data_IF_195708233914
#
_entry.id   IF_195708233914
#
_cell.length_a   1.000
_cell.length_b   1.000
_cell.length_c   1.000
_cell.angle_alpha   90.00
_cell.angle_beta   90.00
_cell.angle_gamma   90.00
#
_symmetry.space_group_name_H-M   'P 1'
#
loop_
_entity.id
_entity.type
_entity.pdbx_description
1 polymer ?
#
# COMPACT_ATOMS: atom_id res chain seq x y z
N UNK A 1 -2.16 -14.33 -2.78
CA UNK A 1 -1.32 -13.13 -1.99
C UNK A 1 -2.07 -12.57 -0.62
N UNK A 2 -3.16 -12.09 -0.79
CA UNK A 2 -4.06 -11.71 -0.30
C UNK A 2 -5.17 -12.74 -0.33
N UNK A 3 -5.70 -13.25 1.22
CA UNK A 3 -7.14 -13.82 1.21
C UNK A 3 -7.93 -13.19 2.14
N UNK A 4 -9.28 -12.99 2.27
CA UNK A 4 -9.89 -11.87 3.13
C UNK A 4 -11.00 -12.83 2.95
N UNK A 5 -11.53 -13.41 4.19
CA UNK A 5 -13.20 -13.97 3.97
C UNK A 5 -13.67 -13.85 5.38
N UNK A 6 -14.90 -13.12 5.21
CA UNK A 6 -15.86 -12.73 5.93
C UNK A 6 -15.03 -11.19 7.00
N UNK A 7 -14.49 -10.83 6.87
CA UNK A 7 -14.17 -9.67 7.74
C UNK A 7 -15.05 -8.49 7.93
N UNK A 8 -15.54 -8.49 9.32
CA UNK A 8 -16.04 -7.24 10.48
C UNK A 8 -15.00 -6.57 10.83
N UNK A 9 -15.37 -4.97 11.08
CA UNK A 9 -14.67 -4.39 11.84
C UNK A 9 -15.58 -3.04 12.21
N UNK A 10 -15.70 -3.00 13.67
CA UNK A 10 -16.32 -1.71 14.15
C UNK A 10 -15.29 -1.23 15.18
N UNK A 11 -16.14 0.33 15.56
CA UNK A 11 -15.01 1.34 16.16
C UNK A 11 -16.35 1.56 17.20
N UNK A 12 -15.81 2.02 18.08
CA UNK A 12 -16.80 2.23 19.33
C UNK A 12 -17.35 0.97 20.33
N UNK A 13 -18.10 1.80 21.49
CA UNK A 13 -18.89 0.50 21.97
C UNK A 13 -20.24 0.63 22.09
N UNK A 14 -21.01 -0.08 22.66
CA UNK A 14 -22.86 0.06 22.70
C UNK A 14 -23.30 1.01 21.65
N UNK A 15 -24.48 1.72 21.70
CA UNK A 15 -24.58 2.38 21.05
C UNK A 15 -23.98 3.48 19.91
N UNK A 16 -23.03 3.73 20.58
CA UNK A 16 -22.00 4.20 19.76
C UNK A 16 -21.22 3.73 18.91
N UNK A 17 -21.18 2.16 18.79
CA UNK A 17 -20.47 1.60 17.76
C UNK A 17 -21.09 1.72 16.10
N UNK A 18 -20.08 2.23 15.64
CA UNK A 18 -19.65 2.13 14.01
C UNK A 18 -19.48 0.67 12.99
N UNK A 19 -20.19 0.31 12.59
CA UNK A 19 -19.56 -1.29 12.09
C UNK A 19 -19.11 -0.34 10.83
N UNK A 20 -17.83 -0.28 10.07
CA UNK A 20 -17.09 0.48 9.41
C UNK A 20 -17.01 -0.56 7.93
N UNK A 21 -16.67 -2.27 8.42
CA UNK A 21 -16.50 -2.91 7.75
C UNK A 21 -17.76 -4.41 7.98
N UNK A 22 -18.47 -4.83 7.06
CA UNK A 22 -19.32 -5.92 7.08
C UNK A 22 -19.20 -7.04 6.00
N UNK A 23 -18.58 -8.03 6.65
CA UNK A 23 -18.77 -9.25 5.76
C UNK A 23 -17.70 -9.11 4.24
N UNK A 24 -16.59 -8.56 4.47
CA UNK A 24 -15.83 -8.14 3.16
C UNK A 24 -14.96 -9.55 3.51
N UNK A 25 -15.26 -10.25 1.88
CA UNK A 25 -13.98 -11.23 1.33
C UNK A 25 -13.81 -10.45 -0.02
N UNK A 26 -12.44 -10.68 -0.20
CA UNK A 26 -11.83 -10.44 -0.93
C UNK A 26 -10.51 -11.21 -1.64
N UNK A 27 -10.17 -11.64 -2.82
CA UNK A 27 -8.61 -12.13 -3.05
C UNK A 27 -7.99 -11.07 -3.56
N UNK A 28 -6.95 -11.24 -3.54
CA UNK A 28 -5.87 -10.57 -4.71
C UNK A 28 -4.36 -11.67 -5.01
N UNK A 29 -4.44 -11.93 -6.04
CA UNK A 29 -3.29 -12.93 -6.14
C UNK A 29 -1.68 -12.58 -6.39
N UNK A 30 -1.00 -13.19 -6.58
CA UNK A 30 0.68 -12.41 -6.47
C UNK A 30 1.31 -12.14 -7.79
N UNK A 31 1.46 -11.11 -7.55
CA UNK A 31 1.95 -10.56 -9.00
C UNK A 31 0.23 -9.43 -9.31
N UNK A 32 -0.62 -8.99 -8.76
CA UNK A 32 -1.47 -8.55 -9.13
C UNK A 32 -1.06 -7.30 -8.84
N UNK A 33 -1.86 -6.07 -9.82
CA UNK A 33 -2.13 -4.77 -9.45
C UNK A 33 -3.73 -4.06 -9.86
N UNK A 34 -4.31 -4.34 -8.41
CA UNK A 34 -5.19 -3.84 -8.24
C UNK A 34 -5.67 -2.51 -7.35
N UNK A 35 -6.38 -2.11 -7.86
CA UNK A 35 -7.19 -0.79 -6.69
C UNK A 35 -8.81 -1.08 -6.37
N UNK A 36 -8.71 -0.25 -4.73
CA UNK A 36 -9.81 -1.03 -4.39
C UNK A 36 -9.91 1.01 -4.34
N UNK A 37 -11.70 0.86 -4.74
CA UNK A 37 -12.40 2.20 -5.14
C UNK A 37 -13.53 2.05 -3.84
N UNK A 38 -14.04 3.36 -3.54
CA UNK A 38 -15.18 3.60 -3.11
C UNK A 38 -15.46 5.28 -2.76
N UNK A 39 -16.75 5.71 -2.45
CA UNK A 39 -16.77 7.21 -1.50
C UNK A 39 -16.09 7.43 -0.42
N UNK A 40 -16.15 8.41 -0.04
CA UNK A 40 -15.65 8.64 1.00
C UNK A 40 -16.36 8.16 2.59
N UNK A 41 -15.51 7.34 3.37
CA UNK A 41 -16.43 6.54 4.25
C UNK A 41 -16.80 5.58 4.12
N UNK A 42 -16.44 5.01 2.87
CA UNK A 42 -17.22 3.79 2.89
C UNK A 42 -16.19 2.12 3.28
N UNK A 43 -15.19 2.94 4.09
CA UNK A 43 -14.02 1.60 4.70
C UNK A 43 -12.85 1.08 3.81
N UNK A 44 -12.00 1.96 3.18
CA UNK A 44 -11.21 1.48 2.34
C UNK A 44 -9.91 1.86 3.52
N UNK A 45 -9.86 2.51 4.20
CA UNK A 45 -8.72 3.25 4.68
C UNK A 45 -8.51 2.41 5.99
N UNK A 46 -9.48 1.54 6.40
CA UNK A 46 -9.82 0.54 7.74
C UNK A 46 -9.53 -0.80 7.15
N UNK A 47 -9.85 -0.81 5.94
CA UNK A 47 -9.56 -2.16 4.79
C UNK A 47 -8.08 -1.94 4.63
N UNK A 48 -7.30 -1.28 4.12
CA UNK A 48 -5.96 -0.99 3.75
C UNK A 48 -5.36 -1.05 5.02
N UNK A 49 -5.67 -0.51 5.89
CA UNK A 49 -4.94 -0.94 7.71
C UNK A 49 -5.37 -2.16 8.17
N UNK A 50 -5.87 -2.94 8.15
CA UNK A 50 -5.97 -4.12 8.24
C UNK A 50 -5.15 -5.08 6.93
N UNK A 51 -5.27 -4.88 5.67
CA UNK A 51 -4.00 -5.16 4.85
C UNK A 51 -2.69 -5.42 5.28
N UNK A 52 -2.63 -4.05 5.75
CA UNK A 52 -1.40 -3.60 6.48
C UNK A 52 -0.83 -3.95 7.48
N UNK A 53 -1.67 -4.84 8.72
CA UNK A 53 -1.13 -5.32 9.87
C UNK A 53 -1.03 -4.31 10.60
N UNK A 54 -1.40 -2.93 10.54
CA UNK A 54 -1.96 -1.37 11.10
C UNK A 54 -2.94 -1.52 12.40
N UNK A 55 -4.07 -2.39 11.79
CA UNK A 55 -5.44 -2.50 12.51
C UNK A 55 -6.17 -4.46 12.81
N UNK A 56 -6.40 -4.13 13.56
CA UNK A 56 -6.74 -5.82 14.07
C UNK A 56 -8.36 -5.65 13.18
N UNK A 57 -9.36 -6.70 12.92
CA UNK A 57 -10.80 -7.25 12.60
C UNK A 57 -11.05 -7.87 13.91
N UNK A 58 -12.77 -7.96 14.24
CA UNK A 58 -13.40 -8.33 15.34
C UNK A 58 -13.97 -9.66 14.65
N UNK A 59 -14.26 -10.10 13.65
CA UNK A 59 -14.57 -11.39 12.71
C UNK A 59 -14.22 -11.84 11.35
N UNK A 60 -14.34 -12.89 10.88
CA UNK A 60 -13.42 -13.77 9.82
C UNK A 60 -11.99 -13.90 9.54
N UNK A 61 -11.05 -14.11 8.56
CA UNK A 61 -9.84 -14.22 8.39
C UNK A 61 -9.41 -14.05 7.48
N UNK A 62 -8.10 -13.06 7.83
CA UNK A 62 -7.13 -12.48 6.58
C UNK A 62 -6.10 -13.61 6.74
N UNK A 63 -5.41 -13.73 5.24
CA UNK A 63 -4.48 -14.34 4.82
C UNK A 63 -3.58 -13.82 4.43
N UNK A 64 -2.61 -13.17 4.47
CA UNK A 64 -1.50 -13.01 4.00
C UNK A 64 -0.05 -14.26 3.51
N UNK A 65 -0.13 -14.43 2.67
CA UNK A 65 0.90 -15.10 1.98
C UNK A 65 0.79 -16.36 2.25
N UNK A 66 -0.45 -17.38 2.61
CA UNK A 66 -1.13 -18.44 2.96
C UNK A 66 -0.66 -18.38 4.59
N UNK A 67 -0.22 -17.47 5.35
CA UNK A 67 -0.96 -16.82 6.60
C UNK A 67 -1.66 -16.89 7.37
N UNK A 68 -2.41 -17.32 8.46
CA UNK A 68 -3.25 -16.30 8.87
C UNK A 68 -2.87 -15.52 9.67
N UNK A 69 -3.24 -14.32 9.52
CA UNK A 69 -2.92 -12.58 10.55
C UNK A 69 -4.44 -12.73 11.28
N UNK A 70 -4.04 -12.92 12.64
CA UNK A 70 -4.96 -12.95 13.78
C UNK A 70 -3.53 -12.76 15.06
N UNK A 71 -4.48 -12.13 16.17
CA UNK A 71 -4.16 -12.24 17.84
C UNK A 71 -2.13 -12.12 17.14
N UNK A 72 -2.04 -11.14 16.32
CA UNK A 72 -0.72 -11.21 16.62
C UNK A 72 -0.26 -10.26 17.59
N UNK A 73 0.95 -10.34 18.23
CA UNK A 73 1.53 -9.54 19.15
C UNK A 73 2.31 -8.09 18.44
N UNK A 74 2.31 -7.04 19.20
CA UNK A 74 2.59 -5.72 18.16
C UNK A 74 4.13 -6.05 17.68
N UNK A 75 5.10 -6.58 18.16
CA UNK A 75 6.53 -7.55 17.82
C UNK A 75 5.81 -8.56 16.75
N UNK A 76 5.40 -9.57 16.31
CA UNK A 76 4.78 -10.10 15.55
C UNK A 76 4.28 -9.48 14.35
N UNK A 77 3.21 -8.04 14.61
CA UNK A 77 2.55 -7.67 13.84
C UNK A 77 3.84 -6.31 12.60
N UNK A 78 4.98 -6.00 13.66
CA UNK A 78 6.04 -5.00 13.56
C UNK A 78 7.06 -5.96 12.44
N UNK A 79 7.26 -6.66 12.73
CA UNK A 79 8.31 -8.25 11.65
C UNK A 79 7.58 -8.18 10.43
N UNK A 80 6.12 -8.82 10.51
CA UNK A 80 5.46 -8.70 9.07
C UNK A 80 5.38 -7.96 8.75
N UNK A 81 5.27 -6.85 9.63
CA UNK A 81 4.96 -5.32 8.16
C UNK A 81 6.08 -5.05 7.75
N UNK A 82 7.36 -5.08 8.59
CA UNK A 82 8.59 -4.71 8.26
C UNK A 82 9.48 -5.59 6.83
N UNK A 83 8.59 -6.88 6.65
CA UNK A 83 9.62 -7.65 6.10
C UNK A 83 8.68 -7.77 4.69
N UNK A 84 7.04 -8.26 4.83
CA UNK A 84 6.09 -8.41 3.98
C UNK A 84 5.48 -7.46 3.18
N UNK A 85 5.51 -6.37 3.49
CA UNK A 85 4.67 -4.78 3.10
C UNK A 85 5.03 -4.13 3.09
N UNK A 86 5.27 -3.37 2.22
CA UNK A 86 5.78 -1.66 1.75
C UNK A 86 4.53 -0.43 2.19
N UNK A 87 4.68 0.10 2.09
CA UNK A 87 3.89 1.47 2.40
C UNK A 87 4.44 2.44 1.54
N UNK A 88 3.39 2.80 1.25
CA UNK A 88 3.23 4.55 0.11
C UNK A 88 1.84 5.06 0.77
N UNK A 89 2.03 6.36 1.65
CA UNK A 89 0.73 6.81 1.62
C UNK A 89 0.91 8.36 1.22
N UNK A 90 -0.66 9.33 1.05
CA UNK A 90 -0.97 10.36 0.57
C UNK A 90 0.48 11.26 1.20
N UNK A 91 0.75 11.68 2.67
CA UNK A 91 1.05 12.86 3.34
C UNK A 91 2.16 12.28 3.30
N UNK A 92 3.12 11.24 2.28
CA UNK A 92 4.79 10.72 2.13
C UNK A 92 5.01 10.00 3.48
N UNK A 93 4.59 10.21 4.80
CA UNK A 93 4.72 10.42 6.06
C UNK A 93 6.75 10.26 6.01
N UNK A 94 7.43 11.14 5.23
CA UNK A 94 8.74 11.42 5.86
C UNK A 94 9.09 11.85 6.93
N UNK A 95 10.56 11.52 7.34
CA UNK A 95 10.99 11.95 8.50
C UNK A 95 11.11 13.94 8.24
N UNK A 96 11.01 14.80 8.69
CA UNK A 96 11.49 16.06 7.99
C UNK A 96 12.74 16.10 8.29
N UNK A 97 13.70 15.87 9.62
CA UNK A 97 14.58 15.61 9.70
C UNK A 97 15.58 15.38 9.43
N UNK A 98 15.60 14.08 8.61
CA UNK A 98 16.02 13.21 7.68
C UNK A 98 16.30 13.26 6.71
N UNK A 99 17.36 13.40 5.88
CA UNK A 99 17.52 13.08 4.20
C UNK A 99 17.17 12.01 3.39
N UNK A 100 16.89 12.26 2.48
CA UNK A 100 16.02 11.40 1.55
C UNK A 100 16.45 9.66 1.67
N UNK A 101 18.04 10.23 1.62
CA UNK A 101 18.82 8.74 2.02
C UNK A 101 18.35 8.29 3.59
N UNK A 102 18.52 8.42 4.22
CA UNK A 102 18.33 8.32 5.66
C UNK A 102 16.34 8.27 6.15
N UNK A 103 15.92 8.56 4.82
CA UNK A 103 14.40 7.78 4.93
C UNK A 103 14.26 6.70 4.53
N UNK A 104 14.78 6.30 3.36
CA UNK A 104 14.57 5.05 2.39
C UNK A 104 15.33 4.49 3.56
N UNK A 105 16.42 4.28 3.80
CA UNK A 105 17.73 3.33 4.64
C UNK A 105 16.85 3.19 6.14
N UNK A 106 15.48 3.46 6.81
CA UNK A 106 15.12 3.55 7.81
C UNK A 106 14.61 2.31 8.28
N UNK A 107 13.58 1.49 7.23
CA UNK A 107 12.92 0.31 7.55
C UNK A 107 14.37 -0.80 7.60
N UNK A 108 15.84 -0.45 7.29
CA UNK A 108 16.64 -1.45 6.86
C UNK A 108 17.43 -1.24 8.58
N UNK A 109 16.97 -0.63 9.05
CA UNK A 109 17.61 0.31 10.14
C UNK A 109 16.88 -0.72 11.26
N UNK A 110 15.69 -0.99 11.23
CA UNK A 110 15.08 -1.89 12.17
C UNK A 110 15.28 -3.39 12.10
N UNK A 111 15.73 -3.23 10.91
CA UNK A 111 16.11 -4.91 10.83
C UNK A 111 17.29 -5.40 10.70
N UNK A 112 18.39 -4.32 11.85
CA UNK A 112 19.86 -4.39 11.73
C UNK A 112 20.96 -4.43 11.31
N UNK A 113 20.55 -3.66 9.95
CA UNK A 113 21.26 -3.43 8.81
C UNK A 113 22.79 -2.67 9.43
N UNK A 114 23.21 -3.09 9.18
CA UNK A 114 24.68 -1.45 9.40
C UNK A 114 24.18 -0.13 8.41
N UNK A 115 24.88 1.33 9.20
CA UNK A 115 24.91 2.19 8.29
C UNK A 115 25.48 2.30 7.07
N UNK A 116 26.37 1.69 6.84
CA UNK A 116 27.16 1.81 5.87
C UNK A 116 26.42 0.72 4.78
N UNK A 117 25.73 0.23 4.74
CA UNK A 117 25.38 -1.14 4.12
C UNK A 117 23.77 -0.66 3.50
N UNK A 118 22.84 -0.09 4.56
CA UNK A 118 21.76 0.15 4.58
C UNK A 118 21.94 1.80 3.93
N UNK A 119 23.18 2.61 3.92
CA UNK A 119 22.90 3.69 3.14
C UNK A 119 23.20 3.36 1.90
N UNK A 120 24.56 2.88 1.71
CA UNK A 120 24.60 2.11 -0.02
C UNK A 120 22.93 1.55 -0.88
N UNK A 121 22.55 1.01 0.00
CA UNK A 121 21.10 0.29 -0.79
C UNK A 121 19.94 1.34 -0.49
N UNK A 122 20.30 2.24 0.46
CA UNK A 122 19.00 3.45 -0.16
C UNK A 122 19.75 4.27 -1.40
N UNK A 123 20.54 4.64 -1.91
CA UNK A 123 21.09 5.52 -2.95
C UNK A 123 20.73 4.22 -3.94
N UNK A 124 20.62 3.54 -3.79
CA UNK A 124 20.61 2.37 -5.31
C UNK A 124 19.00 2.45 -5.42
N UNK A 125 18.34 2.46 -4.30
CA UNK A 125 16.75 2.69 -4.48
C UNK A 125 16.21 3.92 -4.78
N UNK A 126 17.26 5.22 -4.55
CA UNK A 126 16.73 6.33 -5.00
C UNK A 126 17.37 6.59 -6.74
N UNK A 127 18.31 5.71 -6.87
CA UNK A 127 18.37 5.44 -8.36
C UNK A 127 17.58 5.17 -8.91
N UNK A 128 16.66 4.12 -8.66
CA UNK A 128 15.77 3.25 -9.64
C UNK A 128 14.26 4.11 -9.59
N UNK A 129 14.26 5.26 -8.63
CA UNK A 129 12.84 6.33 -8.53
C UNK A 129 14.00 7.37 -9.39
N UNK A 130 14.75 7.88 -9.81
CA UNK A 130 15.57 8.94 -10.42
C UNK A 130 15.64 9.72 -9.65
N UNK A 131 16.15 9.86 -8.47
CA UNK A 131 16.22 10.61 -7.21
C UNK A 131 18.08 10.52 -6.30
N UNK A 132 18.88 9.90 -7.18
CA UNK A 132 20.00 9.37 -6.78
C UNK A 132 20.83 10.83 -6.58
N UNK A 133 20.81 11.49 -7.47
CA UNK A 133 21.15 13.28 -7.08
C UNK A 133 20.60 14.04 -6.10
N UNK A 134 19.39 13.36 -5.55
CA UNK A 134 18.77 13.96 -4.24
C UNK A 134 18.72 13.04 -3.11
N UNK A 135 19.95 12.40 -2.55
CA UNK A 135 19.84 11.33 -1.71
C UNK A 135 20.22 12.39 -0.35
N UNK A 136 20.92 13.59 -0.42
CA UNK A 136 20.90 14.23 0.55
C UNK A 136 20.39 15.07 0.65
N UNK A 137 19.22 15.66 0.21
CA UNK A 137 18.53 16.37 -0.04
C UNK A 137 17.18 16.35 1.19
N UNK A 138 16.76 17.06 2.32
CA UNK A 138 15.92 17.14 3.29
C UNK A 138 14.15 16.90 2.38
N UNK A 139 13.76 16.29 3.33
CA UNK A 139 11.97 16.55 2.60
C UNK A 139 11.47 17.73 1.89
N UNK A 140 11.65 19.13 2.83
CA UNK A 140 11.60 20.00 2.76
C UNK A 140 12.07 21.29 1.47
N UNK A 141 13.13 20.34 0.82
CA UNK A 141 13.92 20.59 -0.31
C UNK A 141 13.58 19.96 -1.69
N UNK A 142 12.58 18.94 -1.49
CA UNK A 142 11.55 17.84 -2.32
C UNK A 142 10.56 18.61 -3.26
N UNK A 143 10.10 18.93 -4.19
CA UNK A 143 8.88 18.59 -5.13
C UNK A 143 8.35 17.28 -4.11
N UNK A 144 6.80 17.64 -4.53
CA UNK A 144 5.42 16.25 -3.95
C UNK A 144 6.01 15.25 -4.58
N UNK A 145 5.92 15.37 -5.97
CA UNK A 145 6.49 14.10 -6.74
C UNK A 145 7.43 13.28 -6.82
N UNK A 146 8.63 14.20 -6.26
CA UNK A 146 10.04 13.91 -5.28
C UNK A 146 9.60 13.25 -3.87
N UNK A 147 8.89 13.71 -2.99
CA UNK A 147 8.72 13.18 -1.92
C UNK A 147 7.73 11.91 -1.83
N UNK A 148 7.05 11.51 -2.52
CA UNK A 148 6.18 10.46 -3.12
C UNK A 148 7.15 9.69 -3.92
N UNK A 149 8.24 9.58 -4.90
CA UNK A 149 9.44 8.76 -5.00
C UNK A 149 10.41 8.77 -3.87
N UNK A 150 10.66 9.08 -3.08
CA UNK A 150 11.12 8.92 -2.06
C UNK A 150 10.12 7.81 -0.89
N UNK A 151 8.98 8.26 -0.64
CA UNK A 151 8.14 7.24 -0.03
C UNK A 151 8.30 5.91 -1.00
N UNK A 152 8.58 5.64 -1.85
CA UNK A 152 8.12 4.62 -3.13
C UNK A 152 9.79 4.26 -2.87
N UNK A 153 11.05 4.04 -2.75
CA UNK A 153 11.95 3.77 -2.75
C UNK A 153 12.04 3.23 -1.04
N UNK A 154 11.74 4.10 0.10
CA UNK A 154 11.17 3.49 0.96
C UNK A 154 10.98 2.57 1.22
N UNK A 155 9.44 1.91 0.77
CA UNK A 155 8.69 0.99 0.89
C UNK A 155 9.34 -0.36 0.22
N UNK A 156 9.83 -0.02 -1.03
CA UNK A 156 10.89 -0.81 -1.89
C UNK A 156 12.02 -1.94 -0.67
N UNK A 157 12.85 -0.96 -0.38
CA UNK A 157 14.06 -1.57 -0.08
C UNK A 157 14.28 -2.83 1.06
N UNK A 158 13.16 -2.98 1.67
CA UNK A 158 13.01 -4.48 2.40
C UNK A 158 12.61 -5.89 1.58
N UNK A 159 12.55 -5.28 0.05
CA UNK A 159 12.20 -6.27 -0.72
C UNK A 159 10.80 -6.60 -0.60
N UNK A 160 9.76 -6.24 0.03
CA UNK A 160 8.27 -6.58 0.18
C UNK A 160 7.72 -7.68 -0.66
N UNK A 161 6.90 -8.38 -0.47
CA UNK A 161 5.67 -9.70 -1.00
C UNK A 161 4.80 -8.44 -1.71
N UNK A 162 4.26 -7.23 -1.01
CA UNK A 162 2.93 -6.38 -0.74
C UNK A 162 3.52 -5.43 -0.77
N UNK A 163 3.14 -4.31 -2.07
CA UNK A 163 3.14 -2.52 -1.87
C UNK A 163 0.99 -1.94 -1.82
N UNK A 164 1.14 -1.87 -0.68
CA UNK A 164 0.13 -1.28 -0.38
C UNK A 164 0.24 0.21 -0.64
N UNK A 165 -0.30 1.29 -1.24
CA UNK A 165 -0.39 2.64 -1.14
C UNK A 165 -2.23 3.14 -1.40
N UNK A 166 -1.72 4.08 -0.22
CA UNK A 166 -3.01 4.72 0.43
C UNK A 166 -3.26 6.24 -0.40
N UNK A 167 -4.46 6.57 -1.46
CA UNK A 167 -4.24 7.58 -2.37
C UNK A 167 -2.58 8.49 -2.60
N UNK A 168 -1.91 7.45 -3.24
CA UNK A 168 -0.85 7.86 -3.90
C UNK A 168 -0.41 9.19 -4.59
N UNK A 169 -2.29 9.58 -5.01
CA UNK A 169 -1.56 10.28 -6.26
C UNK A 169 -1.99 11.90 -5.70
N UNK A 170 -2.79 11.74 -4.39
CA UNK A 170 -3.67 12.75 -4.27
C UNK A 170 -3.34 14.27 -3.60
N UNK A 171 -1.90 14.17 -3.20
CA UNK A 171 -1.16 15.30 -2.81
C UNK A 171 -0.41 15.82 -4.24
N UNK A 172 -0.88 15.03 -5.62
CA UNK A 172 0.33 15.39 -7.08
C UNK A 172 -0.40 15.98 -7.83
N UNK A 173 0.24 16.89 -8.57
CA UNK A 173 -0.47 17.49 -10.17
C UNK A 173 -0.56 16.25 -11.13
N UNK A 174 -1.95 16.21 -12.12
CA UNK A 174 -2.07 14.86 -12.95
C UNK A 174 -0.61 14.20 -13.98
N UNK A 175 0.31 14.93 -14.02
CA UNK A 175 1.51 14.88 -14.67
C UNK A 175 2.18 13.65 -14.09
N UNK A 176 2.34 14.16 -12.44
CA UNK A 176 3.37 13.58 -11.65
C UNK A 176 2.13 12.20 -10.68
N UNK A 177 1.19 12.63 -11.12
CA UNK A 177 0.39 11.18 -10.88
C UNK A 177 0.53 9.93 -11.43
N UNK A 178 0.10 9.97 -12.83
CA UNK A 178 0.52 8.82 -13.84
C UNK A 178 1.89 8.65 -13.86
N UNK A 179 3.01 9.85 -14.06
CA UNK A 179 4.31 8.90 -13.78
C UNK A 179 4.52 8.23 -12.69
N UNK A 180 4.17 8.59 -11.33
CA UNK A 180 3.95 7.66 -10.00
C UNK A 180 3.64 6.41 -10.44
N UNK A 181 1.78 6.37 -11.17
CA UNK A 181 1.30 5.22 -12.04
C UNK A 181 2.10 4.18 -12.49
N UNK A 182 2.93 5.13 -13.43
CA UNK A 182 3.63 3.92 -14.38
C UNK A 182 4.95 3.10 -13.36
N UNK A 183 5.09 4.05 -12.66
CA UNK A 183 6.71 3.76 -11.96
C UNK A 183 6.16 2.75 -10.98
N UNK A 184 4.84 2.38 -10.40
CA UNK A 184 4.02 1.31 -9.82
C UNK A 184 3.30 0.28 -10.85
N UNK A 185 3.44 0.28 -11.80
CA UNK A 185 2.66 -0.51 -12.73
C UNK A 185 4.78 -1.56 -13.42
N UNK A 186 5.74 -0.58 -13.38
CA UNK A 186 7.32 -0.99 -13.53
C UNK A 186 7.22 -2.26 -12.57
N UNK A 187 7.40 -1.27 -11.33
CA UNK A 187 7.55 -2.20 -10.09
C UNK A 187 6.47 -3.78 -10.18
N UNK A 188 5.12 -3.81 -10.50
CA UNK A 188 4.22 -5.11 -10.52
C UNK A 188 4.42 -5.49 -11.30
N UNK A 189 5.30 -5.14 -12.64
CA UNK A 189 5.70 -6.08 -13.70
C UNK A 189 7.00 -6.58 -13.66
N UNK A 190 8.05 -6.95 -12.07
CA UNK A 190 8.58 -6.89 -11.83
C UNK A 190 8.34 -8.28 -11.16
N UNK A 191 6.78 -8.64 -10.37
CA UNK A 191 6.12 -10.12 -10.25
C UNK A 191 5.98 -9.03 -8.52
N UNK A 192 6.05 -7.82 -8.55
CA UNK A 192 5.30 -7.60 -7.04
C UNK A 192 3.79 -7.18 -7.20
N UNK A 193 3.02 -7.68 -5.89
CA UNK A 193 1.57 -7.21 -5.77
C UNK A 193 1.79 -6.07 -5.37
N UNK A 194 0.70 -5.56 -6.06
CA UNK A 194 0.44 -4.01 -5.60
C UNK A 194 -1.46 -3.44 -5.12
N UNK A 195 -1.30 -3.22 -4.09
CA UNK A 195 -2.62 -2.58 -3.97
C UNK A 195 -2.57 -0.70 -3.57
N UNK A 196 -3.38 -0.42 -4.63
CA UNK A 196 -3.77 1.00 -4.64
C UNK A 196 -4.96 1.01 -3.94
N UNK A 197 -5.15 1.93 -3.00
CA UNK A 197 -6.13 2.49 -2.90
C UNK A 197 -6.71 4.22 -3.18
N UNK A 198 -7.71 4.29 -4.10
CA UNK A 198 -7.92 5.35 -4.83
C UNK A 198 -9.82 5.49 -4.66
N UNK A 199 -9.73 7.06 -5.07
CA UNK A 199 -11.27 7.48 -5.10
C UNK A 199 -11.34 8.10 -6.83
N UNK A 200 -9.80 8.30 -7.36
CA UNK A 200 -9.91 8.55 -8.66
C UNK A 200 -10.05 7.74 -9.65
N UNK A 201 -10.83 7.99 -10.65
CA UNK A 201 -11.27 6.85 -11.61
C UNK A 201 -10.05 6.51 -12.53
N UNK A 202 -9.44 7.39 -13.21
CA UNK A 202 -8.50 7.28 -14.29
C UNK A 202 -7.19 6.40 -13.46
N UNK A 203 -6.87 7.11 -11.96
CA UNK A 203 -6.16 6.17 -11.58
C UNK A 203 -6.37 4.76 -11.41
N UNK A 204 -7.44 4.40 -11.17
CA UNK A 204 -7.93 3.23 -11.36
C UNK A 204 -7.82 2.09 -12.31
N UNK A 205 -8.48 2.86 -13.39
CA UNK A 205 -8.29 2.13 -14.78
C UNK A 205 -6.65 2.27 -14.84
N UNK A 206 -5.69 2.31 -14.65
CA UNK A 206 -4.31 1.99 -14.62
C UNK A 206 -4.29 1.18 -13.95
N UNK A 207 -4.86 0.13 -13.48
CA UNK A 207 -5.07 -1.30 -12.47
C UNK A 207 -5.32 -2.21 -13.26
N UNK A 208 -5.08 -3.38 -13.08
CA UNK A 208 -5.44 -4.24 -13.72
C UNK A 208 -7.05 -4.82 -13.17
N UNK A 209 -7.58 -4.66 -12.24
CA UNK A 209 -8.55 -4.67 -12.02
C UNK A 209 -9.48 -3.86 -10.51
N UNK A 210 -10.49 -3.57 -10.52
CA UNK A 210 -10.93 -2.27 -9.45
C UNK A 210 -11.95 -3.26 -8.59
N UNK A 211 -11.68 -3.34 -7.53
CA UNK A 211 -12.52 -3.97 -6.21
C UNK A 211 -13.06 -2.75 -5.98
N UNK A 212 -14.65 -2.63 -5.83
CA UNK A 212 -15.33 -1.50 -5.50
C UNK A 212 -15.69 -1.87 -3.68
N UNK A 213 -15.24 -0.68 -3.01
CA UNK A 213 -16.08 -0.84 -1.84
C UNK A 213 -16.88 0.22 -1.51
N UNK A 214 -18.32 -0.06 -0.96
CA UNK A 214 -19.42 0.25 -0.60
C UNK A 214 -20.20 0.05 0.37
N UNK A 215 -20.11 1.04 1.73
CA UNK A 215 -20.90 1.16 2.92
C UNK A 215 -20.47 -0.41 3.61
N UNK A 216 -19.27 -0.31 3.26
CA UNK A 216 -18.30 -1.35 4.28
C UNK A 216 -18.13 -3.00 3.94
N UNK A 217 -18.81 -2.96 2.25
CA UNK A 217 -19.18 -4.52 1.73
C UNK A 217 -18.63 -4.10 0.36
N UNK A 218 -17.81 -5.51 -0.04
CA UNK A 218 -17.29 -4.99 -1.39
C UNK A 218 -18.31 -5.38 -2.48
N UNK A 219 -18.62 -4.66 -3.26
CA UNK A 219 -19.63 -5.06 -4.46
C UNK A 219 -19.40 -5.96 -5.24
N UNK A 220 -20.09 -6.94 -5.41
CA UNK A 220 -19.97 -7.57 -6.63
C UNK A 220 -19.36 -7.36 -7.89
N UNK A 221 -18.46 -8.16 -8.46
CA UNK A 221 -17.54 -7.85 -9.57
C UNK A 221 -19.03 -7.24 -10.73
N UNK A 222 -19.37 -6.25 -11.27
CA UNK A 222 -19.86 -6.01 -12.46
C UNK A 222 -19.88 -7.07 -13.89
N UNK A 223 -21.06 -7.81 -14.27
CA UNK A 223 -21.01 -8.85 -14.61
C UNK A 223 -20.92 -8.44 -16.00
N UNK A 224 -20.89 -7.56 -16.88
CA UNK A 224 -20.68 -6.73 -18.18
C UNK A 224 -18.98 -7.16 -18.37
N UNK A 225 -18.30 -6.66 -17.11
CA UNK A 225 -16.84 -6.43 -17.34
C UNK A 225 -15.89 -7.58 -17.18
N UNK A 226 -16.90 -8.89 -16.62
CA UNK A 226 -16.24 -10.03 -16.63
C UNK A 226 -16.65 -10.85 -17.79
N UNK A 227 -17.60 -10.46 -18.85
CA UNK A 227 -17.74 -10.89 -19.94
C UNK A 227 -16.80 -10.54 -20.95
N UNK A 228 -15.97 -9.53 -21.32
CA UNK A 228 -14.72 -8.75 -21.90
C UNK A 228 -13.47 -9.22 -21.69
N UNK A 229 -13.12 -10.37 -20.80
CA UNK A 229 -12.27 -10.77 -20.73
C UNK A 229 -11.91 -11.58 -22.09
N UNK A 230 -10.70 -11.68 -23.08
CA UNK A 230 -10.22 -12.84 -24.03
C UNK A 230 -10.24 -13.89 -23.72
N UNK A 231 -11.21 -14.61 -24.15
CA UNK A 231 -10.94 -16.41 -23.30
C UNK A 231 -9.66 -17.10 -23.13
N UNK A 232 -9.35 -17.75 -22.11
CA UNK A 232 -8.68 -19.07 -22.04
C UNK A 232 -7.61 -19.80 -23.06
#
# INVERSE_FOLDING_TARGET
>A
MIRIEGIQKQYGRGSAAVRVLRDVSLRVETGELVSIMGSSGSGKSTLLNILGILDDYDQGAYYLDDKLIRNLSEREAAHYRNRLIGFVFQSFNLLGFKSAEENVALPLYYQGVSRRARNKLAREYLERVGLGHRAEHLPAELSGGERQRVAVARALITKPKLLLADEPTGALDTATSYQLMDLLREINQQGMTVVVVTHEHDIAEMTSRTIRLKDGRVEAADPERAAQEPGA
#
